data_IF_415866512672
#
_entry.id   IF_415866512672
#
_cell.length_a   1.000
_cell.length_b   1.000
_cell.length_c   1.000
_cell.angle_alpha   90.00
_cell.angle_beta   90.00
_cell.angle_gamma   90.00
#
_symmetry.space_group_name_H-M   'P 1'
#
loop_
_entity.id
_entity.type
_entity.pdbx_description
1 polymer ?
#
# COMPACT_ATOMS: atom_id res chain seq x y z
N UNK A 1 5.04 -11.49 -0.18
CA UNK A 1 4.47 -11.55 -1.26
C UNK A 1 4.61 -10.15 -1.92
N UNK A 2 5.38 -9.59 -2.92
CA UNK A 2 5.81 -8.81 -3.85
C UNK A 2 4.78 -8.24 -4.84
N UNK A 3 3.95 -7.75 -4.84
CA UNK A 3 3.51 -7.08 -6.04
C UNK A 3 2.66 -6.36 -6.12
N UNK A 4 2.77 -4.47 -5.71
CA UNK A 4 1.58 -3.96 -5.43
C UNK A 4 1.13 -2.98 -6.50
N UNK A 5 2.42 -2.53 -6.68
CA UNK A 5 2.74 -0.94 -7.81
C UNK A 5 2.07 -0.78 -9.10
N UNK A 6 2.65 -1.42 -9.52
CA UNK A 6 3.27 -1.55 -11.49
C UNK A 6 2.05 -1.98 -11.86
N UNK A 7 1.15 -2.80 -11.89
CA UNK A 7 -0.11 -2.79 -12.51
C UNK A 7 -1.11 -1.91 -13.21
N UNK A 8 -1.14 -0.96 -12.32
CA UNK A 8 -2.46 -0.26 -12.56
C UNK A 8 -1.70 1.25 -13.47
N UNK A 9 -0.49 1.33 -13.09
CA UNK A 9 0.01 2.20 -14.20
C UNK A 9 0.29 2.12 -15.31
N UNK A 10 0.24 0.99 -15.47
CA UNK A 10 0.72 0.24 -17.34
C UNK A 10 -0.27 0.48 -18.15
N UNK A 11 -1.64 0.56 -17.76
CA UNK A 11 -2.77 0.60 -18.39
C UNK A 11 -3.23 1.85 -19.23
N UNK A 12 -2.25 2.97 -18.46
CA UNK A 12 -2.95 4.32 -19.40
C UNK A 12 -2.06 4.94 -20.16
N UNK A 13 -1.28 4.38 -20.75
CA UNK A 13 -0.19 4.60 -21.87
C UNK A 13 -1.34 4.17 -23.36
N UNK A 14 -2.02 4.63 -24.02
CA UNK A 14 -2.40 4.48 -25.27
C UNK A 14 -1.51 4.42 -26.20
N UNK A 15 -0.69 3.07 -26.77
CA UNK A 15 -0.42 2.48 -27.33
C UNK A 15 -1.10 2.15 -28.56
N UNK A 16 -1.37 2.82 -29.81
CA UNK A 16 -2.26 1.82 -30.93
C UNK A 16 -1.53 0.50 -30.98
N UNK A 17 -2.87 -0.03 -30.96
CA UNK A 17 -3.17 -1.71 -31.29
C UNK A 17 -1.93 -2.09 -32.41
N UNK A 18 -0.99 -2.20 -32.11
CA UNK A 18 0.03 -2.78 -33.39
C UNK A 18 0.04 -4.06 -33.17
N UNK A 19 -0.61 -5.41 -34.12
CA UNK A 19 -0.71 -6.69 -33.96
C UNK A 19 0.87 -7.08 -34.61
N UNK A 20 1.62 -6.82 -33.37
CA UNK A 20 3.30 -7.03 -33.19
C UNK A 20 3.33 -8.76 -32.95
N UNK A 21 4.28 -9.10 -33.51
CA UNK A 21 4.63 -10.33 -33.33
C UNK A 21 5.16 -10.52 -32.49
N UNK A 22 5.10 -12.00 -31.33
CA UNK A 22 6.34 -11.51 -30.36
C UNK A 22 7.81 -11.47 -30.97
N UNK A 23 8.08 -11.80 -31.86
CA UNK A 23 9.70 -11.56 -32.85
C UNK A 23 9.81 -10.72 -32.94
N UNK A 24 9.09 -9.61 -33.44
CA UNK A 24 9.56 -8.32 -33.73
C UNK A 24 9.51 -7.72 -32.61
N UNK A 25 8.75 -7.92 -31.66
CA UNK A 25 8.93 -7.29 -30.11
C UNK A 25 9.98 -7.91 -29.79
N UNK A 26 11.17 -8.89 -29.54
CA UNK A 26 12.12 -8.67 -28.82
C UNK A 26 13.20 -8.02 -29.80
N UNK A 27 13.15 -8.19 -31.34
CA UNK A 27 14.03 -7.49 -32.04
C UNK A 27 14.19 -6.46 -31.85
N UNK A 28 13.06 -5.21 -31.31
CA UNK A 28 13.06 -4.22 -31.04
C UNK A 28 13.38 -3.78 -29.77
N UNK A 29 13.27 -4.47 -28.91
CA UNK A 29 14.12 -4.47 -27.39
C UNK A 29 15.39 -5.23 -27.44
N UNK A 30 15.75 -6.17 -27.80
CA UNK A 30 16.88 -6.42 -27.96
C UNK A 30 18.69 -5.29 -27.64
N UNK A 31 18.47 -4.64 -28.37
CA UNK A 31 19.04 -3.30 -28.06
C UNK A 31 19.44 -2.83 -26.52
N UNK A 32 17.72 -2.81 -25.82
CA UNK A 32 17.86 -2.21 -24.44
C UNK A 32 18.99 -2.72 -23.94
N UNK A 33 19.25 -2.01 -22.52
CA UNK A 33 19.55 -2.42 -21.03
C UNK A 33 18.72 -3.54 -20.53
N UNK A 34 19.01 -4.26 -19.63
CA UNK A 34 18.26 -5.74 -19.63
C UNK A 34 17.33 -5.14 -18.56
N UNK A 35 17.26 -4.44 -17.84
CA UNK A 35 15.73 -3.97 -16.84
C UNK A 35 14.52 -3.08 -17.98
N UNK A 36 15.44 -1.92 -18.96
CA UNK A 36 14.46 -1.77 -20.13
C UNK A 36 13.41 -2.63 -20.57
N UNK A 37 14.49 -3.89 -21.14
CA UNK A 37 13.93 -5.00 -21.88
C UNK A 37 13.20 -5.80 -20.88
N UNK A 38 13.30 -6.03 -19.72
CA UNK A 38 12.11 -6.80 -18.58
C UNK A 38 10.34 -5.59 -18.98
N UNK A 39 10.91 -4.13 -18.79
CA UNK A 39 9.54 -3.89 -18.36
C UNK A 39 8.75 -3.59 -19.75
N UNK A 40 9.71 -3.63 -20.85
CA UNK A 40 9.27 -2.89 -22.26
C UNK A 40 8.44 -4.12 -22.35
N UNK A 41 9.03 -5.55 -22.67
CA UNK A 41 8.53 -6.93 -22.67
C UNK A 41 6.96 -7.10 -22.08
N UNK A 42 7.09 -6.69 -20.24
CA UNK A 42 6.07 -7.05 -19.72
C UNK A 42 4.70 -5.71 -20.45
N UNK A 43 5.01 -4.75 -20.66
CA UNK A 43 4.26 -3.36 -21.17
C UNK A 43 3.58 -4.16 -22.65
N UNK A 44 4.37 -5.10 -23.32
CA UNK A 44 3.89 -5.56 -24.67
C UNK A 44 2.81 -6.01 -24.71
N UNK A 45 3.47 -7.77 -23.65
CA UNK A 45 2.44 -8.83 -23.65
C UNK A 45 0.76 -8.27 -22.74
N UNK A 46 1.13 -7.35 -21.65
CA UNK A 46 0.18 -6.61 -21.17
C UNK A 46 -0.90 -5.78 -21.61
N UNK A 47 -0.34 -4.91 -23.11
CA UNK A 47 -1.03 -4.61 -24.22
C UNK A 47 -1.77 -5.34 -24.89
N UNK A 48 -1.28 -6.44 -25.08
CA UNK A 48 -1.99 -7.32 -26.09
C UNK A 48 -3.24 -8.18 -25.08
N UNK A 49 -3.15 -7.92 -24.19
CA UNK A 49 -4.72 -8.86 -22.89
C UNK A 49 -5.64 -8.15 -23.66
N UNK A 50 -6.95 -8.33 -23.63
CA UNK A 50 -8.29 -7.58 -23.67
C UNK A 50 -8.29 -6.78 -22.58
N UNK A 51 -8.75 -5.73 -22.97
CA UNK A 51 -9.35 -4.20 -21.88
C UNK A 51 -9.57 -5.34 -20.44
N UNK A 52 -10.51 -5.55 -20.32
CA UNK A 52 -10.98 -6.38 -19.33
C UNK A 52 -10.02 -7.05 -18.12
N UNK A 53 -9.21 -7.95 -18.85
CA UNK A 53 -8.19 -8.14 -18.38
C UNK A 53 -7.10 -7.69 -18.04
N UNK A 54 -7.00 -6.76 -18.61
CA UNK A 54 -5.58 -5.65 -18.17
C UNK A 54 -5.89 -4.91 -16.61
N UNK A 55 -6.89 -4.78 -15.72
CA UNK A 55 -6.69 -4.43 -14.80
C UNK A 55 -6.85 -3.09 -14.59
N UNK A 56 -8.16 -2.62 -15.49
CA UNK A 56 -7.94 -0.81 -15.50
C UNK A 56 -8.76 -0.42 -14.66
N UNK A 57 -8.08 0.63 -13.55
CA UNK A 57 -8.87 1.47 -12.51
C UNK A 57 -8.64 0.60 -10.92
N UNK A 58 -7.42 -0.42 -10.75
CA UNK A 58 -7.17 -0.70 -9.62
C UNK A 58 -7.65 -2.13 -9.07
N UNK A 59 -6.58 -2.53 -9.30
CA UNK A 59 -6.78 -4.03 -9.46
C UNK A 59 -6.40 -4.76 -8.29
N UNK A 60 -7.11 -6.06 -7.45
CA UNK A 60 -7.14 -6.59 -6.16
C UNK A 60 -5.27 -7.19 -6.55
N UNK A 61 -4.54 -7.23 -5.24
CA UNK A 61 -3.84 -8.05 -4.60
C UNK A 61 -4.02 -9.52 -5.56
N UNK A 62 -4.78 -9.99 -5.56
CA UNK A 62 -5.54 -11.51 -6.08
C UNK A 62 -4.98 -11.04 -7.85
N UNK A 63 -5.30 -10.26 -8.38
CA UNK A 63 -5.75 -9.84 -9.51
C UNK A 63 -4.06 -9.89 -10.44
N UNK A 64 -3.37 -8.90 -9.37
CA UNK A 64 -2.17 -8.79 -9.98
C UNK A 64 -1.45 -9.92 -9.83
N UNK A 65 -1.33 -10.93 -8.55
CA UNK A 65 -0.47 -11.98 -8.46
C UNK A 65 -1.16 -12.98 -10.03
N UNK A 66 -2.63 -13.12 -10.51
CA UNK A 66 -2.68 -13.51 -11.28
C UNK A 66 -2.35 -13.11 -12.78
N UNK A 67 -2.42 -12.08 -13.17
CA UNK A 67 -1.60 -11.09 -14.10
C UNK A 67 0.05 -11.96 -14.13
N UNK A 68 0.58 -11.61 -13.33
CA UNK A 68 1.95 -12.21 -13.27
C UNK A 68 2.48 -13.60 -13.22
N UNK A 69 1.23 -14.21 -12.68
CA UNK A 69 1.19 -15.79 -13.08
C UNK A 69 1.54 -16.39 -14.59
N UNK A 70 0.52 -15.30 -14.95
CA UNK A 70 -0.07 -15.21 -16.85
C UNK A 70 1.31 -14.77 -17.34
N UNK A 71 2.02 -14.22 -17.11
CA UNK A 71 3.17 -13.57 -17.50
C UNK A 71 4.31 -14.29 -17.57
N UNK A 72 4.38 -15.31 -16.38
CA UNK A 72 5.55 -16.16 -16.32
C UNK A 72 5.13 -17.14 -17.36
N UNK A 73 4.01 -18.24 -17.73
CA UNK A 73 3.52 -18.89 -18.59
C UNK A 73 3.48 -17.98 -19.45
N UNK A 74 3.46 -17.01 -20.09
CA UNK A 74 3.96 -16.93 -21.18
C UNK A 74 5.81 -16.62 -21.88
N UNK A 75 6.42 -16.19 -20.81
CA UNK A 75 7.71 -16.15 -20.72
C UNK A 75 8.42 -17.15 -21.34
N UNK A 76 7.50 -18.24 -20.37
CA UNK A 76 8.30 -19.82 -20.44
C UNK A 76 7.55 -20.43 -21.75
N UNK A 77 6.64 -20.28 -22.36
CA UNK A 77 6.19 -20.60 -24.02
C UNK A 77 7.15 -19.86 -24.53
N UNK A 78 8.17 -18.39 -24.40
CA UNK A 78 9.18 -18.32 -25.33
C UNK A 78 10.05 -18.24 -25.24
N UNK A 79 10.46 -19.75 -24.58
CA UNK A 79 11.61 -20.54 -24.34
C UNK A 79 12.68 -19.69 -23.45
N UNK A 80 12.20 -19.01 -22.38
CA UNK A 80 12.81 -18.19 -21.32
C UNK A 80 12.95 -19.16 -19.96
N UNK A 81 14.33 -19.44 -19.23
CA UNK A 81 14.50 -20.07 -18.72
C UNK A 81 14.01 -19.44 -17.12
N UNK A 82 13.74 -20.75 -16.21
CA UNK A 82 13.38 -20.38 -15.02
C UNK A 82 14.05 -19.14 -14.25
N UNK A 83 15.41 -19.15 -14.25
CA UNK A 83 16.02 -18.27 -13.66
C UNK A 83 15.66 -16.75 -14.48
N UNK A 84 15.67 -16.51 -15.79
CA UNK A 84 15.46 -15.43 -16.90
C UNK A 84 14.18 -15.18 -15.57
N UNK A 85 13.17 -15.96 -16.25
CA UNK A 85 11.87 -15.48 -15.97
C UNK A 85 11.60 -14.55 -14.54
N UNK A 86 12.31 -15.16 -13.02
CA UNK A 86 12.93 -14.90 -11.95
C UNK A 86 13.25 -13.51 -12.01
N UNK A 87 14.22 -13.06 -12.72
CA UNK A 87 15.28 -12.27 -12.90
C UNK A 87 13.78 -11.04 -13.17
N UNK A 88 13.67 -10.80 -14.67
CA UNK A 88 12.63 -10.20 -14.92
C UNK A 88 11.51 -9.65 -14.25
N UNK A 89 10.60 -10.66 -13.57
CA UNK A 89 9.83 -10.68 -12.44
C UNK A 89 10.07 -9.90 -11.39
N UNK A 90 11.74 -9.77 -11.31
CA UNK A 90 12.27 -8.89 -10.12
C UNK A 90 12.39 -7.59 -10.15
N UNK A 91 12.60 -7.57 -11.49
CA UNK A 91 12.83 -5.93 -12.08
C UNK A 91 11.90 -5.56 -12.14
N UNK A 92 10.34 -6.04 -12.88
CA UNK A 92 9.37 -5.47 -12.92
C UNK A 92 8.94 -5.53 -11.76
N UNK A 93 9.08 -6.14 -10.60
CA UNK A 93 8.85 -5.40 -9.24
C UNK A 93 9.12 -4.37 -8.69
N UNK A 94 10.96 -4.27 -8.53
CA UNK A 94 11.45 -3.12 -8.37
C UNK A 94 10.78 -1.81 -8.76
N UNK A 95 11.03 -1.82 -10.36
CA UNK A 95 10.30 -0.73 -11.22
C UNK A 95 9.14 -0.70 -10.83
N UNK A 96 8.04 -1.15 -10.43
CA UNK A 96 6.83 -0.93 -9.96
C UNK A 96 6.72 -0.67 -8.12
N UNK A 97 7.78 -0.70 -7.27
CA UNK A 97 7.81 -0.21 -6.05
C UNK A 97 8.40 1.61 -6.31
N UNK A 98 9.68 1.58 -7.20
CA UNK A 98 10.09 3.10 -7.36
C UNK A 98 8.80 4.01 -8.16
N UNK A 99 8.36 3.18 -9.42
CA UNK A 99 6.94 4.22 -9.40
C UNK A 99 5.90 4.32 -8.40
N UNK A 100 6.10 3.52 -7.80
CA UNK A 100 4.53 3.95 -6.29
C UNK A 100 5.08 4.73 -5.88
N UNK A 101 6.81 4.89 -5.35
CA UNK A 101 6.80 5.47 -4.59
C UNK A 101 6.86 7.28 -4.95
N UNK A 102 7.52 7.10 -6.51
CA UNK A 102 7.50 8.34 -6.75
C UNK A 102 5.70 9.06 -7.04
N UNK A 103 4.88 8.09 -7.24
CA UNK A 103 3.53 8.63 -7.45
C UNK A 103 3.12 9.46 -5.93
N UNK A 104 3.41 8.78 -4.99
CA UNK A 104 3.07 8.96 -3.60
C UNK A 104 3.69 10.05 -2.99
N UNK A 105 5.17 10.24 -3.41
CA UNK A 105 6.00 11.58 -3.71
C UNK A 105 5.44 12.33 -4.40
N UNK A 106 4.74 12.92 -5.18
CA UNK A 106 4.26 13.63 -6.06
C UNK A 106 2.80 13.81 -5.23
N UNK A 107 1.85 13.25 -4.74
CA UNK A 107 0.88 13.19 -3.78
C UNK A 107 1.41 14.03 -2.72
N UNK A 108 1.88 13.43 -1.55
CA UNK A 108 2.41 13.94 -0.54
C UNK A 108 2.85 15.29 -0.49
N UNK A 109 3.64 15.76 -1.55
CA UNK A 109 4.49 17.09 -1.92
C UNK A 109 3.63 17.75 -2.54
N UNK A 110 2.51 17.71 -3.41
CA UNK A 110 1.91 18.71 -3.60
C UNK A 110 1.56 19.76 -2.80
N UNK A 111 1.97 21.04 -3.85
CA UNK A 111 1.75 22.27 -2.89
C UNK A 111 -0.12 22.30 -2.19
N UNK A 112 -0.62 22.06 -2.95
CA UNK A 112 -1.98 21.64 -2.50
C UNK A 112 -2.70 20.73 -2.03
N UNK A 113 -2.38 20.02 -0.80
CA UNK A 113 -2.44 18.23 -0.57
C UNK A 113 -4.24 18.26 -1.23
N UNK A 114 -4.58 17.01 -1.96
CA UNK A 114 -5.87 16.54 -1.98
C UNK A 114 -6.34 15.68 -1.17
N UNK A 115 -5.74 15.76 0.23
CA UNK A 115 -5.97 14.94 1.39
C UNK A 115 -6.01 15.66 2.88
N UNK A 116 -7.20 14.95 3.98
CA UNK A 116 -6.44 15.36 4.81
C UNK A 116 -5.92 15.44 5.36
N UNK A 117 -4.95 16.32 5.92
CA UNK A 117 -3.30 16.78 6.82
C UNK A 117 -3.59 16.99 8.08
N UNK A 118 -4.98 16.90 9.08
CA UNK A 118 -5.26 16.41 10.31
C UNK A 118 -4.94 15.07 10.59
N UNK A 119 -4.27 14.55 11.69
CA UNK A 119 -4.58 13.24 12.08
C UNK A 119 -6.42 12.96 11.74
N UNK A 120 -5.80 11.32 11.33
CA UNK A 120 -7.42 10.97 11.33
C UNK A 120 -8.13 10.82 12.57
N UNK A 121 -8.92 10.94 12.20
CA UNK A 121 -10.22 11.67 13.51
C UNK A 121 -10.43 9.96 14.23
N UNK A 122 -10.44 8.48 13.76
CA UNK A 122 -10.88 7.51 14.41
C UNK A 122 -9.72 6.88 14.99
N UNK A 123 -8.31 7.48 14.82
CA UNK A 123 -7.51 6.94 15.26
C UNK A 123 -7.29 8.16 16.76
N UNK A 124 -7.63 9.32 16.72
CA UNK A 124 -7.86 9.93 17.41
C UNK A 124 -8.86 9.62 18.64
N UNK A 125 -10.38 9.28 18.35
CA UNK A 125 -11.03 8.66 19.43
C UNK A 125 -10.67 7.65 19.82
N UNK A 126 -10.11 6.47 19.03
CA UNK A 126 -9.58 5.14 19.68
C UNK A 126 -8.33 5.43 21.09
N UNK A 127 -7.14 6.29 20.85
CA UNK A 127 -6.34 6.65 21.20
C UNK A 127 -6.78 7.66 22.87
N UNK A 128 -7.10 8.66 22.59
CA UNK A 128 -7.46 9.51 23.82
C UNK A 128 -7.87 8.90 24.64
N UNK A 129 -7.02 9.15 25.84
CA UNK A 129 -7.31 8.77 27.60
C UNK A 129 -6.37 7.47 27.64
N UNK A 130 -5.57 6.76 26.51
CA UNK A 130 -4.77 5.56 26.76
C UNK A 130 -3.49 6.42 26.91
N UNK A 131 -2.66 5.49 27.80
CA UNK A 131 -1.01 5.65 28.73
C UNK A 131 -0.64 5.64 26.95
N UNK A 132 0.21 6.72 26.51
CA UNK A 132 1.15 6.47 25.51
C UNK A 132 2.73 5.15 25.84
N UNK A 133 2.80 4.72 24.66
CA UNK A 133 3.91 3.60 24.64
C UNK A 133 4.37 3.65 23.48
N UNK A 134 4.87 2.61 22.47
CA UNK A 134 5.46 2.49 21.71
C UNK A 134 4.42 2.36 20.11
N UNK A 135 4.51 3.05 19.19
CA UNK A 135 3.58 3.19 18.35
C UNK A 135 4.31 3.20 16.91
N UNK A 136 3.71 2.06 15.83
CA UNK A 136 3.88 1.88 14.42
C UNK A 136 2.70 2.86 13.61
N UNK A 137 3.25 3.83 12.98
CA UNK A 137 2.48 4.64 11.94
C UNK A 137 2.80 3.84 10.46
N UNK A 138 1.93 2.65 10.20
CA UNK A 138 2.42 2.30 8.97
C UNK A 138 2.32 2.72 7.40
N UNK A 139 2.60 3.05 6.33
CA UNK A 139 2.64 3.59 5.32
C UNK A 139 2.26 5.33 5.92
N UNK A 140 3.21 5.87 6.55
CA UNK A 140 2.71 7.35 7.27
C UNK A 140 2.59 8.22 6.37
N UNK A 141 3.00 8.39 5.29
CA UNK A 141 2.86 9.49 4.23
C UNK A 141 3.76 10.60 4.51
N UNK A 142 3.46 11.68 4.99
CA UNK A 142 3.76 12.98 5.25
C UNK A 142 3.72 12.79 7.07
N UNK A 143 3.51 12.15 7.62
CA UNK A 143 3.19 12.08 9.08
C UNK A 143 2.34 12.63 9.83
N UNK A 144 1.21 13.04 9.36
CA UNK A 144 0.22 13.51 9.71
C UNK A 144 -0.68 13.04 11.45
N UNK A 145 -0.51 11.68 11.47
CA UNK A 145 -0.67 10.41 12.42
C UNK A 145 0.17 10.22 13.44
N UNK A 146 1.69 10.63 12.60
CA UNK A 146 2.86 9.95 13.38
C UNK A 146 3.33 11.18 14.22
N UNK A 147 2.93 12.82 13.48
CA UNK A 147 3.51 13.20 14.94
C UNK A 147 2.68 14.13 15.51
N UNK A 148 1.18 13.71 15.36
CA UNK A 148 0.26 13.44 16.41
C UNK A 148 0.42 13.08 17.09
N UNK A 149 0.35 11.66 17.33
CA UNK A 149 1.00 10.64 18.51
C UNK A 149 2.20 11.36 19.11
N UNK A 150 3.33 11.58 18.38
CA UNK A 150 4.43 12.40 18.86
C UNK A 150 4.19 12.96 20.06
N UNK A 151 3.52 14.43 19.55
CA UNK A 151 2.37 15.49 20.33
C UNK A 151 1.99 14.75 21.55
N UNK A 152 1.07 13.69 21.76
CA UNK A 152 0.38 12.99 22.70
C UNK A 152 1.37 11.69 23.76
N UNK A 153 2.64 12.06 23.39
CA UNK A 153 3.87 11.56 24.37
C UNK A 153 4.10 10.25 24.02
N UNK A 154 3.89 9.59 22.52
CA UNK A 154 4.22 8.51 21.91
C UNK A 154 5.43 8.37 21.43
N UNK A 155 5.95 6.95 21.84
CA UNK A 155 7.53 6.85 21.29
C UNK A 155 6.68 6.34 19.57
N UNK A 156 7.18 6.95 18.81
CA UNK A 156 6.58 6.76 17.20
C UNK A 156 7.79 6.44 16.18
N UNK A 157 7.55 5.35 15.67
CA UNK A 157 8.01 5.09 14.36
C UNK A 157 6.98 4.52 13.41
N UNK A 158 7.48 5.47 12.34
CA UNK A 158 7.12 4.93 10.54
C UNK A 158 7.75 4.86 9.71
N UNK A 159 6.84 4.39 8.78
CA UNK A 159 7.79 3.77 7.52
C UNK A 159 6.62 4.38 6.03
N UNK A 160 7.52 4.67 5.12
CA UNK A 160 7.04 4.40 3.92
C UNK A 160 7.82 4.56 2.94
N UNK A 161 7.10 3.99 1.71
CA UNK A 161 8.42 4.00 0.83
C UNK A 161 8.95 5.33 -0.14
N UNK A 162 7.61 6.23 0.08
CA UNK A 162 7.63 7.40 -0.45
C UNK A 162 8.65 8.61 0.33
N UNK A 163 10.23 8.67 -0.26
CA UNK A 163 11.20 9.12 0.59
C UNK A 163 10.75 10.49 0.96
N UNK A 164 10.78 11.24 -0.51
CA UNK A 164 10.32 12.33 -0.04
C UNK A 164 9.05 13.20 0.86
N UNK A 165 8.12 12.16 1.00
CA UNK A 165 6.96 12.00 1.98
C UNK A 165 7.64 11.96 3.70
N UNK A 166 8.46 11.12 3.47
CA UNK A 166 8.75 10.93 4.88
C UNK A 166 9.85 12.05 5.57
N UNK A 167 10.69 12.50 3.79
CA UNK A 167 11.16 13.84 3.99
C UNK A 167 10.63 14.64 4.95
N UNK A 168 9.28 15.27 4.22
CA UNK A 168 8.12 16.19 4.38
C UNK A 168 8.39 15.41 6.51
N UNK A 169 8.06 14.62 6.73
CA UNK A 169 7.79 14.34 7.94
C UNK A 169 8.61 14.28 9.27
N UNK A 170 9.82 14.13 9.10
CA UNK A 170 11.17 14.59 9.60
C UNK A 170 11.10 15.98 9.73
N UNK A 171 11.05 16.62 8.67
CA UNK A 171 11.26 18.27 8.99
C UNK A 171 9.78 18.74 9.67
N UNK A 172 8.29 18.75 9.19
CA UNK A 172 7.90 18.96 10.41
C UNK A 172 7.60 18.52 11.57
N UNK A 173 8.05 17.49 11.96
CA UNK A 173 8.17 17.01 12.99
C UNK A 173 9.19 17.39 14.07
N UNK A 174 10.69 17.85 13.17
CA UNK A 174 11.56 19.02 13.70
C UNK A 174 11.30 20.37 14.38
N UNK A 175 10.74 20.83 13.52
CA UNK A 175 9.77 22.33 13.29
C UNK A 175 9.07 22.36 14.74
N UNK A 176 8.79 21.04 15.09
CA UNK A 176 7.76 21.14 16.58
C UNK A 176 8.42 20.30 17.66
N UNK A 177 9.29 20.44 17.82
CA UNK A 177 10.80 19.84 18.49
C UNK A 177 10.28 18.55 19.06
N UNK A 178 9.37 17.74 18.52
CA UNK A 178 9.23 16.14 18.47
C UNK A 178 10.22 15.31 17.44
N UNK A 179 10.54 14.31 18.13
CA UNK A 179 11.60 13.24 17.34
C UNK A 179 10.44 11.97 17.23
N UNK A 180 10.31 11.60 15.91
CA UNK A 180 9.92 10.37 15.30
C UNK A 180 11.11 9.58 14.66
N UNK A 181 10.71 8.26 14.90
CA UNK A 181 12.09 7.58 13.85
C UNK A 181 10.80 6.73 12.79
N UNK A 182 11.72 7.42 11.82
CA UNK A 182 11.73 6.89 10.74
C UNK A 182 11.95 6.43 9.47
N UNK A 183 11.57 5.44 8.53
CA UNK A 183 12.19 3.97 7.58
C UNK A 183 11.51 4.53 5.87
N UNK A 184 12.34 4.29 5.03
CA UNK A 184 12.14 4.53 3.83
C UNK A 184 11.86 2.89 3.73
N UNK A 185 11.04 2.36 3.36
CA UNK A 185 10.57 1.19 3.24
C UNK A 185 9.35 0.69 2.34
N UNK A 186 9.14 -0.46 2.58
CA UNK A 186 7.90 -1.15 1.98
C UNK A 186 7.36 -2.09 3.27
N UNK A 187 5.83 -2.00 3.26
CA UNK A 187 5.25 -2.75 3.86
C UNK A 187 5.59 -4.23 3.81
N UNK A 188 5.90 -5.04 3.11
CA UNK A 188 6.32 -6.42 3.11
C UNK A 188 8.01 -6.63 3.24
N UNK A 189 8.69 -5.08 3.59
CA UNK A 189 10.51 -5.31 4.06
C UNK A 189 10.21 -4.77 5.47
N UNK A 190 8.99 -4.18 6.12
CA UNK A 190 9.43 -3.18 6.68
C UNK A 190 9.18 -4.68 8.52
N UNK A 191 10.32 -4.79 9.22
CA UNK A 191 10.55 -5.49 10.19
C UNK A 191 9.61 -5.12 11.40
N UNK A 192 8.21 -5.84 11.40
CA UNK A 192 6.96 -5.44 12.42
C UNK A 192 7.70 -5.70 13.35
N UNK A 193 8.20 -7.08 14.12
CA UNK A 193 9.10 -7.72 15.00
C UNK A 193 7.71 -8.29 15.99
N UNK A 194 8.46 -8.67 17.38
CA UNK A 194 6.99 -9.77 18.19
C UNK A 194 6.75 -8.72 19.14
N UNK A 195 5.92 -9.14 19.94
CA UNK A 195 5.02 -8.23 21.42
C UNK A 195 5.86 -6.49 21.39
N UNK A 196 5.90 -6.37 20.28
CA UNK A 196 6.55 -4.60 19.77
C UNK A 196 5.67 -3.99 20.10
N UNK A 197 4.95 -3.25 20.05
CA UNK A 197 3.95 -2.41 19.90
C UNK A 197 3.06 -2.27 20.71
N UNK A 198 2.79 -0.69 21.22
CA UNK A 198 1.23 -0.97 22.15
C UNK A 198 0.65 -0.39 21.44
N UNK A 199 0.67 0.55 20.26
CA UNK A 199 -0.39 0.94 19.01
C UNK A 199 0.49 0.53 17.57
N UNK A 200 -0.98 -0.25 16.76
CA UNK A 200 -0.05 0.14 15.26
C UNK A 200 -1.24 0.50 14.46
N UNK A 201 -0.95 1.50 13.73
CA UNK A 201 -2.16 2.13 13.06
C UNK A 201 -1.73 1.90 11.39
N UNK A 202 -2.82 1.57 10.90
CA UNK A 202 -3.41 1.07 9.19
C UNK A 202 -4.31 2.10 8.93
N UNK A 203 -4.19 3.65 8.47
CA UNK A 203 -4.51 4.58 7.87
C UNK A 203 -4.92 4.86 6.49
N UNK A 204 -5.47 3.89 5.29
CA UNK A 204 -5.38 3.68 3.95
C UNK A 204 -4.25 2.82 3.74
N UNK A 205 -3.50 2.53 4.84
CA UNK A 205 -2.67 1.55 4.34
C UNK A 205 -2.57 0.08 4.29
N UNK A 206 -4.27 0.04 3.18
CA UNK A 206 -4.78 -1.74 2.78
C UNK A 206 -5.92 -1.71 3.65
N UNK A 207 -6.02 -3.21 3.25
CA UNK A 207 -7.04 -4.27 3.98
C UNK A 207 -6.37 -5.63 4.43
N UNK A 208 -5.76 -5.60 5.78
CA UNK A 208 -6.02 -6.53 6.77
C UNK A 208 -4.63 -7.97 5.79
N UNK A 209 -4.12 -7.43 4.84
CA UNK A 209 -3.36 -8.18 4.42
C UNK A 209 -1.86 -8.45 5.36
N UNK A 210 -1.81 -7.67 6.32
CA UNK A 210 -0.70 -7.41 7.41
C UNK A 210 -1.07 -8.10 8.74
N UNK A 211 -1.95 -8.94 8.79
CA UNK A 211 -3.00 -9.22 9.97
C UNK A 211 -2.30 -9.83 10.81
N UNK A 212 -1.57 -11.18 10.44
CA UNK A 212 -0.89 -11.91 10.96
C UNK A 212 0.66 -10.99 11.34
N UNK A 213 0.96 -10.28 10.49
CA UNK A 213 2.35 -9.80 11.26
C UNK A 213 2.12 -8.32 12.72
N UNK A 214 0.68 -7.84 12.07
CA UNK A 214 -0.07 -7.00 13.17
C UNK A 214 -0.35 -7.70 14.51
N UNK A 215 -0.76 -9.04 14.20
CA UNK A 215 -1.10 -9.46 15.50
C UNK A 215 -0.17 -10.26 16.42
N UNK A 216 0.87 -11.14 15.56
CA UNK A 216 2.23 -11.22 16.40
C UNK A 216 3.15 -10.23 16.75
N UNK A 217 3.36 -8.40 16.36
CA UNK A 217 3.73 -7.31 16.71
C UNK A 217 3.21 -6.47 17.85
N UNK A 218 1.89 -6.97 17.68
CA UNK A 218 1.30 -6.03 18.85
C UNK A 218 1.40 -6.22 20.48
N UNK A 219 2.00 -6.16 21.56
CA UNK A 219 1.99 -6.58 22.90
C UNK A 219 0.72 -6.79 23.28
N UNK A 220 0.90 -7.81 24.34
CA UNK A 220 -0.63 -7.79 24.76
C UNK A 220 -0.91 -6.98 25.85
N UNK A 221 -2.20 -6.26 25.77
CA UNK A 221 -2.88 -4.91 25.76
C UNK A 221 -2.79 -3.90 24.69
N UNK A 222 -1.71 -4.12 23.76
CA UNK A 222 -1.62 -3.26 22.39
C UNK A 222 -2.90 -3.28 21.35
N UNK A 223 -3.02 -2.21 20.81
CA UNK A 223 -4.20 -2.14 20.05
C UNK A 223 -3.73 -1.67 18.20
N UNK A 224 -4.55 -2.73 17.31
CA UNK A 224 -4.53 -2.02 16.15
C UNK A 224 -5.59 -1.31 16.10
N UNK A 225 -5.42 -0.08 14.80
CA UNK A 225 -6.97 1.08 14.68
C UNK A 225 -6.56 1.08 12.86
N UNK A 226 -7.26 0.48 12.31
CA UNK A 226 -7.46 0.49 11.05
C UNK A 226 -8.64 1.58 10.26
N UNK A 227 -8.40 2.44 9.21
CA UNK A 227 -9.35 3.04 8.62
C UNK A 227 -8.77 2.54 7.06
N UNK A 228 -9.83 2.26 6.30
CA UNK A 228 -9.62 1.88 4.80
C UNK A 228 -11.03 1.91 4.12
N UNK A 229 -10.71 2.51 2.90
CA UNK A 229 -11.93 2.51 1.75
C UNK A 229 -12.50 0.46 1.95
N UNK A 230 -14.03 0.95 1.90
CA UNK A 230 -14.75 -0.16 1.18
C UNK A 230 -14.52 -0.54 0.40
N UNK A 231 -14.83 -1.78 -0.86
CA UNK A 231 -14.98 -2.01 -2.00
C UNK A 231 -16.50 -1.28 -2.76
N UNK A 232 -17.03 -0.94 -2.19
CA UNK A 232 -18.70 -0.04 -2.12
C UNK A 232 -18.29 1.05 -2.49
N UNK A 233 -16.94 1.76 -2.18
CA UNK A 233 -16.16 2.87 -2.70
C UNK A 233 -15.78 3.21 -4.74
N UNK A 234 -15.89 1.48 -5.02
CA UNK A 234 -15.61 1.59 -6.45
C UNK A 234 -16.93 2.37 -7.05
N UNK A 235 -17.89 1.95 -6.61
CA UNK A 235 -19.32 2.77 -7.04
C UNK A 235 -19.21 3.97 -7.76
N UNK A 236 -18.45 4.67 -6.98
CA UNK A 236 -18.51 5.95 -7.15
C UNK A 236 -17.57 7.07 -7.58
N UNK A 237 -15.98 6.06 -7.46
CA UNK A 237 -15.01 6.81 -7.82
C UNK A 237 -13.95 5.89 -7.69
N UNK A 238 -12.77 6.38 -8.99
CA UNK A 238 -11.76 5.92 -9.06
C UNK A 238 -10.80 5.03 -8.19
N UNK A 239 -10.75 4.33 -7.11
CA UNK A 239 -9.27 4.29 -5.92
C UNK A 239 -8.55 3.08 -6.14
N UNK A 240 -7.68 3.42 -6.44
CA UNK A 240 -6.25 2.51 -6.43
C UNK A 240 -6.09 1.83 -4.84
N UNK A 241 -5.22 0.15 -4.76
CA UNK A 241 -5.28 -0.12 -3.39
C UNK A 241 -5.94 -1.29 -3.03
N UNK A 242 -5.40 -1.91 -1.89
CA UNK A 242 -6.38 -3.01 -1.25
C UNK A 242 -7.78 -2.21 -0.30
N UNK A 243 -8.57 -2.71 -0.66
CA UNK A 243 -10.01 -2.41 -0.37
C UNK A 243 -10.40 -3.33 0.66
N UNK A 244 -11.57 -2.87 1.96
CA UNK A 244 -12.05 -4.00 2.86
C UNK A 244 -13.38 -4.38 2.23
N UNK A 245 -13.61 -5.80 2.31
CA UNK A 245 -14.96 -6.10 2.18
C UNK A 245 -15.84 -6.10 3.55
N UNK A 246 -17.05 -6.17 3.50
CA UNK A 246 -17.97 -6.03 4.41
C UNK A 246 -17.23 -7.31 5.46
N UNK A 247 -17.19 -7.09 6.68
CA UNK A 247 -17.02 -8.02 7.72
C UNK A 247 -15.33 -8.48 7.80
N UNK A 248 -14.56 -7.86 6.87
CA UNK A 248 -13.30 -8.77 6.83
C UNK A 248 -12.42 -8.30 7.49
N UNK A 249 -11.97 -7.41 8.04
CA UNK A 249 -11.30 -7.03 9.26
C UNK A 249 -11.43 -7.61 10.17
N UNK A 250 -13.02 -7.77 10.67
CA UNK A 250 -12.82 -9.11 12.18
C UNK A 250 -12.38 -10.55 12.15
N UNK A 251 -12.78 -10.62 10.61
CA UNK A 251 -12.68 -11.74 10.50
C UNK A 251 -10.97 -12.49 10.23
N UNK A 252 -10.44 -11.21 9.86
CA UNK A 252 -8.90 -11.14 9.47
C UNK A 252 -8.27 -10.90 10.82
N UNK A 253 -8.55 -10.55 11.38
CA UNK A 253 -8.08 -10.23 13.02
C UNK A 253 -8.82 -10.59 14.43
N UNK A 254 -8.96 -12.10 13.94
CA UNK A 254 -9.97 -12.91 15.00
C UNK A 254 -8.90 -13.27 15.81
N UNK A 255 -7.58 -13.65 16.19
CA UNK A 255 -7.21 -13.59 17.36
C UNK A 255 -6.69 -12.20 18.54
N UNK A 256 -7.39 -11.62 17.58
CA UNK A 256 -7.96 -9.89 18.62
C UNK A 256 -8.57 -9.57 19.25
N UNK A 257 -9.27 -9.33 20.56
CA UNK A 257 -10.62 -8.63 20.58
C UNK A 257 -10.70 -7.40 20.32
N UNK A 258 -12.21 -7.63 19.32
CA UNK A 258 -12.66 -6.58 18.87
C UNK A 258 -13.18 -5.23 19.64
N UNK A 259 -12.51 -4.05 19.67
CA UNK A 259 -12.63 -2.73 20.63
C UNK A 259 -14.03 -2.10 19.68
N UNK A 260 -13.82 -1.80 18.11
CA UNK A 260 -14.58 -0.95 17.39
C UNK A 260 -14.85 -1.92 16.25
N UNK A 261 -15.93 -2.08 15.76
CA UNK A 261 -16.39 -2.01 13.75
C UNK A 261 -17.60 -1.45 13.55
N UNK A 262 -17.24 -0.45 12.57
CA UNK A 262 -18.52 -0.17 11.63
C UNK A 262 -17.98 0.32 9.96
N UNK A 263 -18.59 0.16 9.34
CA UNK A 263 -19.01 0.84 7.87
C UNK A 263 -19.20 1.85 7.34
N UNK A 264 -19.25 2.85 8.04
CA UNK A 264 -20.18 4.02 7.48
C UNK A 264 -19.86 4.79 5.89
N UNK A 265 -21.04 5.13 5.70
CA UNK A 265 -20.78 6.34 5.03
C UNK A 265 -20.32 7.58 4.99
N UNK A 266 -18.81 7.79 5.12
CA UNK A 266 -18.25 8.87 5.85
C UNK A 266 -17.60 9.96 4.46
N UNK A 267 -17.00 10.77 5.44
CA UNK A 267 -15.94 12.17 4.36
C UNK A 267 -15.16 11.03 4.70
N UNK A 268 -14.34 10.64 3.76
CA UNK A 268 -12.61 9.91 4.22
C UNK A 268 -11.52 10.98 4.33
N UNK A 269 -10.44 10.46 4.60
CA UNK A 269 -9.13 11.31 4.73
C UNK A 269 -8.68 11.63 3.08
N UNK A 270 -8.72 11.01 2.18
CA UNK A 270 -8.02 10.71 1.25
C UNK A 270 -9.39 10.66 -0.48
N UNK A 271 -10.25 11.02 -0.44
CA UNK A 271 -11.37 11.62 -0.79
C UNK A 271 -12.23 12.84 -0.69
N UNK A 272 -12.61 13.62 -2.22
CA UNK A 272 -13.38 14.84 -2.07
C UNK A 272 -14.87 15.00 -1.35
N UNK A 273 -15.40 13.32 -0.65
CA UNK A 273 -16.72 13.38 -0.98
C UNK A 273 -16.97 12.03 0.22
N UNK A 274 -18.15 11.98 0.89
CA UNK A 274 -18.82 10.54 1.60
C UNK A 274 -18.53 9.56 0.42
N UNK A 275 -17.91 8.31 1.00
CA UNK A 275 -18.46 7.03 0.48
C UNK A 275 -17.97 6.13 1.62
N UNK A 276 -18.32 4.75 1.45
CA UNK A 276 -18.38 4.22 2.49
C UNK A 276 -17.28 3.64 2.55
N UNK A 277 -16.36 3.45 4.14
CA UNK A 277 -15.58 3.43 4.69
C UNK A 277 -15.44 2.22 5.59
N UNK A 278 -14.43 1.61 5.98
CA UNK A 278 -14.37 0.55 7.25
C UNK A 278 -13.79 1.00 8.69
N UNK A 279 -13.86 1.62 9.46
CA UNK A 279 -13.30 1.76 10.53
C UNK A 279 -13.16 0.32 11.54
N UNK A 280 -11.86 -0.49 12.00
CA UNK A 280 -11.94 -1.18 12.82
C UNK A 280 -10.51 -0.96 13.56
N UNK A 281 -10.82 -1.31 15.33
CA UNK A 281 -9.59 -1.21 16.53
C UNK A 281 -10.15 -2.62 16.86
N UNK A 282 -9.09 -3.16 17.38
CA UNK A 282 -8.99 -4.69 18.25
C UNK A 282 -7.70 -4.81 18.88
N UNK A 283 -7.87 -5.63 20.20
CA UNK A 283 -6.93 -6.02 21.36
C UNK A 283 -6.27 -6.86 21.66
N UNK A 284 -4.82 -6.85 21.50
CA UNK A 284 -4.51 -8.25 21.80
C UNK A 284 -4.61 -8.78 23.69
N UNK A 285 -5.17 -9.42 23.29
CA UNK A 285 -5.64 -10.12 24.37
C UNK A 285 -4.67 -10.38 25.59
N UNK A 286 -4.58 -9.67 26.97
CA UNK A 286 -3.35 -9.96 27.95
C UNK A 286 -3.15 -11.56 28.11
N UNK A 287 -2.15 -12.06 28.23
CA UNK A 287 -1.78 -13.41 28.66
C UNK A 287 -2.63 -13.85 30.12
#
# INVERSE_FOLDING_TARGET
>A
MKVLGLISLLVLASVPAVTQTREEAENRIASMPADQRAFERYRIWISGLPVADRGSGGISDQQKKELLDRYRVWLKEGGFSDTDISAQIAVILSLGDHMEAERWNRYFTAEKPAFNTNPNAFLVGMVTGRKPGRALDVAMGQGRNAIWLAQQGWDVTGFDPADQAVGVARNNAARLGLTIHTEITTMERFEFGEDKWDLIVLSYAGCGQLARQVESALRPGGIVVVEAFHTDALKTMKIGGSLCQTGELPHLFQGLRSLHYEEPVAQPDFAPRPVRIVRFSAEKPAQ
#
